data_IF_849154512350
#
_entry.id   IF_849154512350
#
_cell.length_a   1.000
_cell.length_b   1.000
_cell.length_c   1.000
_cell.angle_alpha   90.00
_cell.angle_beta   90.00
_cell.angle_gamma   90.00
#
_symmetry.space_group_name_H-M   'P 1'
#
loop_
_entity.id
_entity.type
_entity.pdbx_description
1 polymer ?
#
# COMPACT_ATOMS: atom_id res chain seq x y z
N UNK A 1 44.23 -7.04 -9.08
CA UNK A 1 43.38 -8.46 -8.82
C UNK A 1 42.09 -7.47 -8.49
N UNK A 2 41.17 -7.32 -9.24
CA UNK A 2 40.13 -7.29 -8.89
C UNK A 2 39.00 -7.96 -7.90
N UNK A 3 38.80 -8.34 -7.38
CA UNK A 3 38.40 -9.01 -5.66
C UNK A 3 36.79 -8.99 -6.40
N UNK A 4 36.52 -10.43 -6.60
CA UNK A 4 35.43 -11.18 -7.21
C UNK A 4 34.36 -10.85 -6.05
N UNK A 5 33.26 -9.93 -5.78
CA UNK A 5 32.48 -9.58 -4.81
C UNK A 5 31.51 -11.04 -5.29
N UNK A 6 31.49 -12.18 -3.97
CA UNK A 6 31.07 -13.06 -4.13
C UNK A 6 29.48 -12.48 -3.98
N UNK A 7 28.77 -12.95 -4.73
CA UNK A 7 27.31 -12.16 -4.37
C UNK A 7 26.83 -13.41 -3.33
N UNK A 8 26.15 -12.70 -2.39
CA UNK A 8 25.36 -13.26 -1.50
C UNK A 8 24.33 -13.08 -1.62
N UNK A 9 22.81 -14.58 -1.70
CA UNK A 9 21.85 -13.72 -2.06
C UNK A 9 20.94 -14.16 -0.61
N UNK A 10 21.56 -14.49 0.66
CA UNK A 10 20.86 -14.49 2.05
C UNK A 10 20.59 -12.87 2.73
N UNK A 11 19.84 -12.98 2.85
CA UNK A 11 18.98 -11.61 3.70
C UNK A 11 20.40 -11.77 4.72
N UNK A 12 20.53 -9.83 5.03
CA UNK A 12 21.12 -9.82 6.23
C UNK A 12 20.75 -9.92 7.33
N UNK A 13 22.28 -10.03 7.99
CA UNK A 13 21.69 -11.10 9.61
C UNK A 13 21.04 -10.24 10.43
N UNK A 14 21.23 -9.10 10.50
CA UNK A 14 20.42 -7.93 11.25
C UNK A 14 19.15 -7.33 10.73
N UNK A 15 18.94 -7.83 9.82
CA UNK A 15 17.57 -8.13 9.03
C UNK A 15 16.65 -9.43 9.47
N UNK A 16 16.98 -10.65 9.48
CA UNK A 16 16.91 -11.70 10.12
C UNK A 16 16.87 -11.84 11.31
N UNK A 17 17.62 -10.87 12.22
CA UNK A 17 17.34 -10.80 13.87
C UNK A 17 16.23 -9.51 14.07
N UNK A 18 15.87 -8.32 13.19
CA UNK A 18 14.55 -7.95 13.22
C UNK A 18 13.57 -8.28 13.22
N UNK A 19 13.29 -9.24 11.84
CA UNK A 19 12.23 -10.16 11.55
C UNK A 19 11.82 -10.81 12.92
N UNK A 20 12.74 -11.30 13.36
CA UNK A 20 12.53 -12.44 14.86
C UNK A 20 11.81 -11.36 15.80
N UNK A 21 12.69 -10.16 16.08
CA UNK A 21 11.84 -9.62 17.30
C UNK A 21 10.62 -8.86 17.11
N UNK A 22 10.11 -8.85 15.81
CA UNK A 22 9.10 -8.51 15.28
C UNK A 22 7.86 -9.39 15.58
N UNK A 23 8.16 -10.80 15.06
CA UNK A 23 7.81 -12.21 15.29
C UNK A 23 7.19 -12.51 17.04
N UNK A 24 8.62 -12.26 17.67
CA UNK A 24 8.58 -12.21 18.65
C UNK A 24 7.61 -11.04 19.79
N UNK A 25 7.58 -9.77 18.97
CA UNK A 25 6.57 -9.23 19.39
C UNK A 25 4.86 -9.37 19.02
N UNK A 26 4.71 -9.70 17.66
CA UNK A 26 3.34 -10.19 17.36
C UNK A 26 3.16 -11.00 18.07
N UNK A 27 3.77 -12.45 18.61
CA UNK A 27 3.21 -13.74 19.24
C UNK A 27 2.69 -13.50 20.95
N UNK A 28 3.85 -12.09 21.32
CA UNK A 28 3.45 -11.60 23.08
C UNK A 28 2.55 -10.62 23.09
N UNK A 29 2.63 -9.96 22.31
CA UNK A 29 1.61 -8.31 22.38
C UNK A 29 -0.03 -8.77 21.12
N UNK A 30 0.43 -8.62 19.87
CA UNK A 30 -0.21 -8.80 18.75
C UNK A 30 -1.59 -9.50 18.96
N UNK A 31 -0.92 -10.95 18.73
CA UNK A 31 -2.01 -12.12 18.84
C UNK A 31 -2.88 -12.31 20.01
N UNK A 32 -2.24 -12.25 21.42
CA UNK A 32 -3.25 -11.66 22.68
C UNK A 32 -4.31 -10.85 22.57
N UNK A 33 -3.37 -10.06 22.11
CA UNK A 33 -4.98 -9.09 21.40
C UNK A 33 -5.61 -9.37 20.60
N UNK A 34 -5.29 -9.91 19.70
CA UNK A 34 -6.32 -10.17 18.65
C UNK A 34 -7.61 -11.16 19.61
N UNK A 35 -6.93 -11.82 19.98
CA UNK A 35 -8.03 -13.35 21.11
C UNK A 35 -8.86 -12.59 21.84
N UNK A 36 -8.09 -11.49 22.32
CA UNK A 36 -9.21 -11.20 23.80
C UNK A 36 -10.39 -10.16 22.94
N UNK A 37 -11.53 -10.44 23.78
CA UNK A 37 -12.53 -9.66 23.67
C UNK A 37 -13.25 -9.80 22.25
N UNK A 38 -13.10 -11.12 21.52
CA UNK A 38 -13.79 -11.45 20.66
C UNK A 38 -13.53 -10.93 19.26
N UNK A 39 -12.04 -10.16 19.32
CA UNK A 39 -11.70 -9.57 18.74
C UNK A 39 -11.22 -10.02 17.12
N UNK A 40 -11.24 -11.32 17.44
CA UNK A 40 -11.01 -12.08 16.35
C UNK A 40 -12.56 -12.36 14.94
N UNK A 41 -13.16 -11.63 15.62
CA UNK A 41 -14.64 -11.37 14.76
C UNK A 41 -14.29 -10.64 13.86
N UNK A 42 -13.43 -9.47 13.79
CA UNK A 42 -12.80 -8.60 12.64
C UNK A 42 -12.12 -9.44 11.57
N UNK A 43 -11.69 -10.43 11.74
CA UNK A 43 -10.56 -11.28 10.94
C UNK A 43 -11.66 -12.48 10.68
N UNK A 44 -12.85 -12.77 10.85
CA UNK A 44 -13.52 -13.49 10.68
C UNK A 44 -15.10 -13.04 9.15
N UNK A 45 -14.35 -13.80 7.90
CA UNK A 45 -15.16 -13.64 6.80
C UNK A 45 -16.18 -13.95 6.79
N UNK A 46 -16.65 -14.36 7.74
CA UNK A 46 -18.24 -15.05 7.45
C UNK A 46 -18.80 -13.78 8.53
N UNK A 47 -18.22 -13.05 9.21
CA UNK A 47 -18.94 -11.93 10.25
C UNK A 47 -18.66 -10.76 9.56
N UNK A 48 -18.52 -10.18 8.21
CA UNK A 48 -18.18 -8.96 7.37
C UNK A 48 -18.62 -7.54 8.22
N UNK A 49 -19.97 -7.79 8.82
CA UNK A 49 -20.75 -6.86 9.42
C UNK A 49 -19.88 -6.44 11.09
N UNK A 50 -18.90 -7.44 10.90
CA UNK A 50 -18.12 -6.59 12.73
C UNK A 50 -17.25 -5.68 12.13
N UNK A 51 -16.94 -5.79 10.94
CA UNK A 51 -16.18 -4.26 10.30
C UNK A 51 -17.17 -3.14 10.16
N UNK A 52 -17.85 -3.33 9.59
CA UNK A 52 -18.23 -2.69 8.73
C UNK A 52 -20.01 -2.56 9.45
N UNK A 53 -20.74 -1.00 9.09
CA UNK A 53 -21.87 -0.62 9.76
C UNK A 53 -22.53 -0.38 7.87
N UNK A 54 -23.30 -1.13 7.79
CA UNK A 54 -23.98 -1.39 6.35
C UNK A 54 -25.75 -0.41 6.03
N UNK A 55 -26.20 0.15 7.55
CA UNK A 55 -27.13 0.65 7.74
C UNK A 55 -26.78 1.83 7.81
N UNK A 56 -25.42 2.38 7.92
CA UNK A 56 -24.99 3.30 8.17
C UNK A 56 -24.10 4.11 6.91
N UNK A 57 -24.67 3.72 5.97
CA UNK A 57 -23.97 3.59 4.13
C UNK A 57 -22.26 3.35 4.32
N UNK A 58 -22.10 1.81 5.25
CA UNK A 58 -21.14 0.80 5.23
C UNK A 58 -19.83 1.99 6.24
N UNK A 59 -20.07 2.33 6.77
CA UNK A 59 -19.16 3.29 7.86
C UNK A 59 -18.29 2.25 8.40
N UNK A 60 -16.94 2.48 8.44
CA UNK A 60 -16.33 1.49 9.87
C UNK A 60 -16.98 1.83 10.95
N UNK A 61 -17.31 0.23 11.87
CA UNK A 61 -17.64 0.05 13.26
C UNK A 61 -16.43 0.80 13.92
N UNK A 62 -16.78 1.30 15.00
CA UNK A 62 -16.13 2.08 16.43
C UNK A 62 -15.15 1.38 17.01
N UNK A 63 -15.78 0.04 17.37
CA UNK A 63 -15.41 -0.79 17.89
C UNK A 63 -13.83 -1.59 16.42
N UNK A 64 -13.81 -1.30 15.84
CA UNK A 64 -13.06 -1.77 14.87
C UNK A 64 -12.10 -0.71 14.72
N UNK A 65 -12.40 0.47 14.36
CA UNK A 65 -11.32 1.86 14.59
C UNK A 65 -10.68 2.06 16.12
N UNK A 66 -11.59 1.59 16.86
CA UNK A 66 -10.51 1.57 18.26
C UNK A 66 -9.54 0.81 18.36
N UNK A 67 -10.01 -0.70 17.88
CA UNK A 67 -8.90 -1.56 17.91
C UNK A 67 -7.86 -1.24 17.11
N UNK A 68 -7.68 -0.60 15.91
CA UNK A 68 -6.66 -0.07 15.35
C UNK A 68 -5.96 1.25 15.73
N UNK A 69 -6.83 1.87 16.19
CA UNK A 69 -6.38 2.94 16.13
C UNK A 69 -6.10 3.54 17.70
N UNK A 70 -6.02 3.86 18.85
CA UNK A 70 -5.97 4.54 19.88
C UNK A 70 -5.20 5.91 20.34
N UNK A 71 -5.14 6.63 19.65
CA UNK A 71 -4.58 8.19 19.43
C UNK A 71 -5.94 9.33 19.56
N UNK A 72 -6.79 8.98 19.47
CA UNK A 72 -7.93 9.89 19.57
C UNK A 72 -9.24 10.69 20.17
N UNK A 73 -8.98 9.98 21.22
CA UNK A 73 -9.97 10.72 22.40
C UNK A 73 -9.39 11.98 23.22
N UNK A 74 -9.33 13.16 22.80
CA UNK A 74 -9.33 14.17 22.95
C UNK A 74 -9.88 15.23 22.53
N UNK A 75 -11.45 14.78 22.18
CA UNK A 75 -12.46 16.09 21.94
C UNK A 75 -13.92 14.88 22.40
N UNK A 76 -14.35 14.27 23.53
CA UNK A 76 -15.68 14.00 23.72
C UNK A 76 -15.88 14.64 24.84
N UNK A 77 -16.92 15.11 25.34
CA UNK A 77 -17.43 16.29 26.35
C UNK A 77 -17.16 15.61 27.72
N UNK A 78 -16.23 16.43 28.54
CA UNK A 78 -16.09 16.21 30.14
C UNK A 78 -17.17 15.34 30.63
N UNK A 79 -18.18 14.61 30.16
CA UNK A 79 -19.75 13.94 31.12
C UNK A 79 -19.68 12.30 30.69
N UNK A 80 -18.39 11.73 30.35
CA UNK A 80 -18.38 10.19 30.22
C UNK A 80 -17.03 9.99 31.24
N UNK A 81 -17.48 9.31 32.10
CA UNK A 81 -16.31 9.13 33.55
C UNK A 81 -15.51 7.75 32.45
N UNK A 82 -14.47 7.70 32.61
CA UNK A 82 -13.54 6.81 32.26
C UNK A 82 -13.31 5.98 33.03
N UNK A 83 -13.98 4.12 32.96
CA UNK A 83 -13.69 3.23 33.71
C UNK A 83 -12.14 2.81 33.01
N UNK A 84 -11.53 2.50 33.86
CA UNK A 84 -10.24 1.74 33.80
C UNK A 84 -10.08 0.59 32.93
N UNK A 85 -9.49 0.52 31.87
CA UNK A 85 -9.17 -0.93 30.98
C UNK A 85 -9.89 -0.42 29.89
N UNK A 86 -9.23 0.79 28.51
CA UNK A 86 -9.25 0.93 27.65
C UNK A 86 -8.40 -0.18 27.07
N UNK A 87 -8.17 -0.86 26.03
CA UNK A 87 -7.12 -1.86 25.72
C UNK A 87 -6.66 -1.28 24.70
N UNK A 88 -5.09 -1.03 24.75
CA UNK A 88 -3.98 -0.56 24.52
C UNK A 88 -3.98 -1.05 22.63
N UNK A 89 -3.68 -0.17 21.97
CA UNK A 89 -4.09 -0.61 20.78
C UNK A 89 -2.86 -0.95 19.51
N UNK A 90 -2.88 -1.92 18.48
CA UNK A 90 -1.68 -2.41 18.25
C UNK A 90 -0.82 -1.47 17.42
N UNK A 91 -1.78 -0.56 17.00
CA UNK A 91 -0.35 0.60 16.52
C UNK A 91 0.12 1.24 17.93
N UNK A 92 -0.11 1.78 18.42
CA UNK A 92 0.41 2.97 19.46
C UNK A 92 1.38 1.28 20.52
N UNK A 93 1.02 0.12 20.46
CA UNK A 93 1.95 -0.72 21.10
C UNK A 93 3.21 -1.07 20.22
N UNK A 94 2.96 -0.82 18.63
CA UNK A 94 3.87 -1.02 17.95
C UNK A 94 4.99 -0.09 17.49
N UNK A 95 4.40 1.41 18.21
CA UNK A 95 4.87 2.68 18.03
C UNK A 95 6.00 2.62 19.80
N UNK A 96 5.47 2.65 20.27
CA UNK A 96 5.78 2.51 21.71
C UNK A 96 7.18 1.31 21.64
N UNK A 97 6.95 -0.09 21.08
CA UNK A 97 7.90 -1.15 20.24
C UNK A 97 9.33 -0.79 19.43
N UNK A 98 8.78 0.31 19.08
CA UNK A 98 10.14 0.97 17.78
C UNK A 98 9.63 0.15 16.50
N UNK A 99 8.54 0.09 16.76
CA UNK A 99 8.06 -0.63 14.96
C UNK A 99 7.65 -0.27 14.27
N UNK A 100 6.48 0.57 14.69
CA UNK A 100 5.38 1.12 13.68
C UNK A 100 6.24 2.55 12.67
N UNK A 101 7.20 3.24 12.88
CA UNK A 101 7.90 4.07 12.62
C UNK A 101 8.98 3.97 11.81
N UNK A 102 9.77 2.59 11.63
CA UNK A 102 10.42 1.83 11.01
C UNK A 102 10.52 3.06 9.76
N UNK A 103 9.75 2.58 8.46
CA UNK A 103 10.23 3.67 7.64
C UNK A 103 10.26 4.77 7.33
N UNK A 104 10.06 5.54 8.51
CA UNK A 104 10.32 7.34 8.41
C UNK A 104 11.55 7.92 9.13
N UNK A 105 12.09 9.25 7.92
CA UNK A 105 13.45 9.42 8.54
C UNK A 105 13.43 9.72 10.42
N UNK A 106 14.36 9.81 10.79
CA UNK A 106 14.70 10.06 12.30
C UNK A 106 14.10 10.79 12.74
N UNK A 107 14.39 12.20 12.19
CA UNK A 107 13.52 13.55 13.00
C UNK A 107 11.92 13.22 13.01
N UNK A 108 11.56 12.10 12.81
CA UNK A 108 10.14 11.86 12.68
C UNK A 108 10.04 10.25 13.55
N UNK A 109 10.87 10.27 14.18
CA UNK A 109 10.90 9.00 15.51
C UNK A 109 11.12 7.48 14.56
N UNK A 110 11.37 7.83 13.05
CA UNK A 110 12.01 6.12 12.25
C UNK A 110 13.13 6.12 12.44
N UNK A 111 13.75 4.87 11.60
CA UNK A 111 15.13 4.33 12.01
C UNK A 111 15.83 4.98 10.94
N UNK A 112 15.31 5.95 9.64
CA UNK A 112 16.12 6.12 8.66
C UNK A 112 17.20 5.03 8.05
N UNK A 113 16.79 3.64 8.35
CA UNK A 113 17.62 2.93 7.71
C UNK A 113 17.91 2.99 6.28
N UNK A 114 19.57 2.57 6.27
CA UNK A 114 20.30 2.90 4.47
C UNK A 114 19.09 2.05 3.41
N UNK A 115 19.11 1.09 3.51
CA UNK A 115 18.14 -0.29 2.86
C UNK A 115 16.88 -0.34 3.43
N UNK A 116 16.09 0.81 3.85
CA UNK A 116 14.63 0.66 3.69
C UNK A 116 14.14 0.02 3.01
N UNK A 117 13.39 0.59 1.49
CA UNK A 117 13.09 -0.01 0.73
C UNK A 117 13.18 -1.94 0.89
N UNK A 118 14.72 -2.26 0.79
CA UNK A 118 14.80 -3.76 0.78
C UNK A 118 14.35 -4.11 2.56
N UNK A 119 14.51 -3.74 3.46
CA UNK A 119 13.93 -4.02 4.66
C UNK A 119 12.03 -4.34 4.75
N UNK A 120 11.64 -2.98 4.26
CA UNK A 120 10.45 -3.14 4.21
C UNK A 120 9.93 -3.91 3.13
N UNK A 121 10.44 -3.97 2.04
CA UNK A 121 10.00 -5.26 1.07
C UNK A 121 9.84 -6.85 1.92
N UNK A 122 10.97 -7.11 2.70
CA UNK A 122 11.50 -8.47 2.96
C UNK A 122 10.65 -8.40 4.24
N UNK A 123 9.88 -7.49 5.13
CA UNK A 123 9.10 -7.34 6.23
C UNK A 123 7.51 -7.87 5.68
N UNK A 124 7.18 -6.99 4.22
CA UNK A 124 6.03 -7.17 3.96
C UNK A 124 6.23 -8.73 2.98
N UNK A 125 7.08 -9.29 2.58
CA UNK A 125 6.96 -10.46 2.19
C UNK A 125 6.67 -11.76 3.43
N UNK A 126 7.58 -11.17 4.53
CA UNK A 126 7.50 -12.33 6.07
C UNK A 126 5.91 -12.29 6.45
N UNK A 127 5.39 -11.18 6.48
CA UNK A 127 4.06 -11.05 7.00
C UNK A 127 2.97 -11.46 5.77
N UNK A 128 3.13 -11.28 4.72
CA UNK A 128 1.77 -11.66 3.67
C UNK A 128 2.49 -13.76 3.82
N UNK A 129 3.27 -14.05 3.93
CA UNK A 129 3.77 -15.49 3.49
C UNK A 129 3.55 -16.44 5.55
N UNK A 130 3.72 -15.99 6.47
CA UNK A 130 4.08 -16.20 7.22
C UNK A 130 2.81 -17.45 7.79
N UNK A 131 3.14 -18.85 8.43
CA UNK A 131 2.19 -19.37 8.37
C UNK A 131 0.93 -19.51 9.78
N UNK A 132 1.12 -18.38 10.85
CA UNK A 132 0.16 -18.13 11.46
C UNK A 132 -0.63 -16.87 11.33
N UNK A 133 0.13 -16.10 10.82
CA UNK A 133 -0.51 -14.51 10.78
C UNK A 133 -0.22 -14.49 9.42
N UNK A 134 -0.21 -15.04 8.18
CA UNK A 134 0.59 -14.69 6.34
C UNK A 134 -1.37 -14.76 6.50
N UNK A 135 -1.01 -14.54 4.94
CA UNK A 135 -1.88 -13.98 3.87
C UNK A 135 -2.70 -12.45 4.05
N UNK A 136 -1.86 -12.01 4.72
CA UNK A 136 -2.47 -10.70 5.88
C UNK A 136 -3.92 -10.26 5.94
N UNK A 137 -4.11 -11.45 6.98
CA UNK A 137 -5.46 -11.51 7.37
C UNK A 137 -5.37 -11.46 8.83
N UNK A 138 -4.42 -10.62 9.29
CA UNK A 138 -4.55 -10.55 10.92
C UNK A 138 -4.13 -9.48 11.73
N UNK A 139 -4.31 -9.01 12.66
CA UNK A 139 -4.18 -7.87 13.44
C UNK A 139 -2.84 -7.23 13.30
N UNK A 140 -1.54 -8.12 12.72
CA UNK A 140 -0.40 -7.64 12.62
C UNK A 140 -0.15 -6.86 11.22
N UNK A 141 -1.15 -7.45 10.15
CA UNK A 141 -1.30 -7.41 9.39
C UNK A 141 -2.35 -7.69 7.92
N UNK A 142 -3.13 -6.68 8.08
CA UNK A 142 -4.45 -6.58 7.88
C UNK A 142 -4.55 -5.66 6.34
N UNK A 143 -4.18 -7.10 5.17
CA UNK A 143 -4.50 -5.66 4.22
C UNK A 143 -6.29 -5.64 3.64
N UNK A 144 -6.56 -6.01 4.49
CA UNK A 144 -8.29 -5.61 3.42
C UNK A 144 -8.05 -3.74 3.87
N UNK A 145 -7.98 -3.57 5.33
CA UNK A 145 -7.53 -1.99 5.49
C UNK A 145 -6.41 -1.26 5.66
N UNK A 146 -5.72 -2.14 4.72
CA UNK A 146 -4.30 -1.09 4.36
C UNK A 146 -3.31 -0.99 6.53
N UNK A 147 -3.33 -1.95 6.80
CA UNK A 147 -3.18 -1.94 8.31
C UNK A 147 -1.80 -2.71 8.53
N UNK A 148 -1.08 -2.07 9.39
CA UNK A 148 -0.13 -2.89 9.58
C UNK A 148 0.81 -2.27 11.03
N UNK A 149 1.14 -3.34 11.40
CA UNK A 149 2.26 -2.69 12.88
C UNK A 149 3.29 -2.01 12.62
N UNK A 150 4.26 -2.62 11.56
CA UNK A 150 5.47 -1.50 10.70
C UNK A 150 4.39 -0.84 9.62
N UNK A 151 4.18 0.54 10.18
CA UNK A 151 3.84 1.51 8.89
C UNK A 151 4.17 1.87 7.73
N UNK A 152 3.44 2.13 6.68
CA UNK A 152 3.33 2.74 5.53
C UNK A 152 2.74 4.37 5.72
N UNK A 153 3.88 5.38 5.45
CA UNK A 153 3.94 6.94 5.87
C UNK A 153 3.78 7.43 4.23
N UNK A 154 3.50 7.05 3.01
CA UNK A 154 3.45 7.66 1.98
C UNK A 154 3.39 9.38 1.91
N UNK A 155 2.01 9.20 3.01
CA UNK A 155 1.62 10.81 3.04
C UNK A 155 2.59 12.17 3.73
N UNK A 156 3.54 11.45 4.79
CA UNK A 156 4.40 12.30 5.76
C UNK A 156 5.74 12.10 4.53
N UNK A 157 6.06 11.18 3.81
CA UNK A 157 6.91 11.40 2.65
C UNK A 157 7.07 12.54 1.80
N UNK A 158 5.53 12.55 1.26
CA UNK A 158 5.09 13.23 0.05
C UNK A 158 5.44 15.29 1.01
N UNK A 159 5.01 15.20 2.08
CA UNK A 159 4.80 16.15 2.84
C UNK A 159 6.36 16.86 3.08
N UNK A 160 7.54 16.15 3.41
CA UNK A 160 8.99 15.96 3.62
C UNK A 160 9.30 16.20 2.68
N UNK A 161 9.13 15.65 1.00
CA UNK A 161 9.84 15.71 0.17
C UNK A 161 9.28 17.42 -0.61
N UNK A 162 7.99 17.31 -0.39
CA UNK A 162 7.27 18.50 -1.26
C UNK A 162 6.63 19.75 -0.49
N UNK A 163 6.63 19.61 0.88
CA UNK A 163 5.94 20.51 1.53
C UNK A 163 6.84 21.75 1.77
N UNK A 164 6.45 23.15 2.16
CA UNK A 164 6.82 24.03 2.91
C UNK A 164 7.20 23.66 4.24
N UNK A 165 8.62 24.43 4.36
CA UNK A 165 8.82 24.31 5.42
C UNK A 165 7.58 24.39 6.96
N UNK A 166 7.01 25.56 6.62
CA UNK A 166 5.78 25.56 7.67
C UNK A 166 4.67 24.19 7.29
N UNK A 167 4.60 23.83 6.29
CA UNK A 167 3.83 22.39 5.85
C UNK A 167 4.27 21.48 6.72
N UNK A 168 5.80 20.94 6.32
CA UNK A 168 6.68 20.30 7.46
C UNK A 168 6.37 19.97 8.96
N UNK A 169 6.74 21.46 9.30
CA UNK A 169 6.51 21.45 11.10
C UNK A 169 5.49 21.06 11.71
N UNK A 170 4.11 22.09 10.71
CA UNK A 170 2.43 21.88 11.19
C UNK A 170 2.12 20.48 11.18
N UNK A 171 2.29 19.98 9.79
CA UNK A 171 1.10 18.96 9.48
C UNK A 171 1.99 17.14 9.74
N UNK A 172 3.68 17.54 9.78
CA UNK A 172 3.97 15.99 10.22
C UNK A 172 3.48 15.37 11.14
N UNK A 173 3.80 16.60 12.45
CA UNK A 173 3.60 16.00 13.81
C UNK A 173 2.45 15.68 13.77
N UNK A 174 1.05 16.64 13.37
CA UNK A 174 -0.13 16.70 13.13
C UNK A 174 -0.85 14.92 12.80
N UNK A 175 0.05 14.26 11.80
CA UNK A 175 0.17 13.37 11.01
C UNK A 175 0.30 11.97 12.08
N UNK A 176 1.20 12.23 12.71
CA UNK A 176 1.85 11.52 13.47
C UNK A 176 1.17 11.61 14.77
N UNK A 177 0.80 12.10 15.08
CA UNK A 177 -0.73 12.25 16.79
C UNK A 177 -1.83 11.71 15.18
N UNK A 178 -1.66 11.72 14.52
CA UNK A 178 -3.23 11.88 13.77
C UNK A 178 -4.30 12.08 13.80
N UNK A 179 -4.30 13.78 13.89
CA UNK A 179 -4.83 14.88 14.22
C UNK A 179 -4.56 15.03 12.61
N UNK A 180 -3.97 15.05 11.34
CA UNK A 180 -3.99 15.08 10.10
C UNK A 180 -4.17 13.91 8.94
N UNK A 181 -5.28 13.66 8.38
CA UNK A 181 -5.54 12.46 7.81
C UNK A 181 -5.88 12.98 6.47
N UNK A 182 -5.02 11.88 5.43
CA UNK A 182 -5.25 12.64 3.87
C UNK A 182 -5.99 11.58 3.41
N UNK A 183 -6.61 11.64 2.03
CA UNK A 183 -6.90 11.17 1.29
C UNK A 183 -6.06 11.29 -0.32
N UNK A 184 -5.79 10.24 -0.95
CA UNK A 184 -5.30 10.78 -2.28
C UNK A 184 -6.58 10.75 -3.44
N UNK A 185 -6.51 11.68 -4.24
CA UNK A 185 -7.19 12.43 -5.16
C UNK A 185 -6.92 12.63 -6.19
N UNK A 186 -6.13 11.49 -7.28
CA UNK A 186 -6.10 11.88 -8.63
C UNK A 186 -6.91 11.15 -9.81
N UNK A 187 -7.43 10.22 -9.43
CA UNK A 187 -8.59 9.52 -9.74
C UNK A 187 -9.82 9.97 -10.37
N UNK A 188 -10.40 10.32 -11.76
CA UNK A 188 -12.04 10.96 -11.81
C UNK A 188 -12.63 9.77 -12.63
N UNK A 189 -14.02 10.27 -12.14
CA UNK A 189 -15.05 9.39 -12.87
C UNK A 189 -14.92 8.43 -14.46
N UNK A 190 -14.33 9.69 -15.09
CA UNK A 190 -14.19 9.63 -16.07
C UNK A 190 -12.48 9.18 -16.83
N UNK A 191 -11.82 9.83 -16.00
CA UNK A 191 -10.32 9.44 -16.21
C UNK A 191 -9.56 8.72 -15.20
N UNK A 192 -9.18 7.70 -15.29
CA UNK A 192 -8.01 6.67 -14.89
C UNK A 192 -6.76 6.49 -14.97
N UNK A 193 -7.03 5.70 -16.34
CA UNK A 193 -5.32 4.87 -16.41
C UNK A 193 -4.56 6.57 -17.85
N UNK A 194 -6.17 7.36 -17.91
CA UNK A 194 -5.44 8.39 -18.63
C UNK A 194 -5.19 9.67 -17.84
N UNK A 195 -5.08 10.06 -16.72
CA UNK A 195 -4.67 10.72 -15.51
C UNK A 195 -4.36 12.31 -15.72
N UNK A 196 -3.68 11.88 -17.30
CA UNK A 196 -3.08 13.56 -17.78
C UNK A 196 -4.23 14.10 -18.18
N UNK A 197 -5.54 13.42 -18.38
CA UNK A 197 -6.70 13.83 -19.19
C UNK A 197 -7.46 14.50 -18.86
N UNK A 198 -6.99 14.20 -17.13
CA UNK A 198 -8.17 14.87 -15.91
C UNK A 198 -8.77 16.28 -16.39
N UNK A 199 -10.59 16.87 -16.02
CA UNK A 199 -10.88 17.48 -16.01
C UNK A 199 -11.51 18.53 -15.03
N UNK A 200 -10.74 17.64 -14.02
CA UNK A 200 -10.98 19.08 -12.99
C UNK A 200 -9.68 19.95 -13.11
N UNK A 201 -10.40 20.99 -12.40
CA UNK A 201 -9.65 22.42 -13.20
C UNK A 201 -9.33 23.15 -11.62
N UNK A 202 -8.16 24.07 -11.47
CA UNK A 202 -7.63 25.19 -10.54
C UNK A 202 -7.71 25.95 -11.03
N UNK A 203 -8.89 27.08 -10.72
CA UNK A 203 -8.61 28.72 -11.44
C UNK A 203 -7.60 29.50 -10.39
N UNK A 204 -6.80 30.10 -10.45
CA UNK A 204 -5.96 31.16 -9.72
C UNK A 204 -6.72 32.25 -9.92
N UNK A 205 -7.21 32.35 -8.00
CA UNK A 205 -8.17 33.98 -7.73
C UNK A 205 -7.59 34.76 -6.75
N UNK A 206 -7.59 35.65 -6.45
CA UNK A 206 -7.18 36.84 -5.37
C UNK A 206 -6.99 36.04 -4.22
N UNK A 207 -5.67 35.39 -3.95
CA UNK A 207 -5.04 35.02 -2.60
C UNK A 207 -5.27 33.48 -2.91
N UNK A 208 -5.67 32.78 -4.11
CA UNK A 208 -5.86 31.44 -3.54
C UNK A 208 -6.04 30.49 -5.02
N UNK A 209 -6.41 29.37 -5.05
CA UNK A 209 -7.50 28.99 -6.08
C UNK A 209 -8.54 28.70 -6.28
N UNK A 210 -9.63 28.53 -7.05
CA UNK A 210 -11.31 27.78 -7.09
C UNK A 210 -11.03 26.81 -7.94
N UNK A 211 -11.00 25.19 -7.03
CA UNK A 211 -11.28 24.20 -7.66
C UNK A 211 -12.80 23.95 -7.99
N UNK A 212 -12.78 23.25 -9.29
CA UNK A 212 -14.13 22.75 -9.71
C UNK A 212 -14.01 21.11 -10.38
N UNK A 213 -14.20 20.16 -10.05
CA UNK A 213 -14.59 19.08 -10.35
C UNK A 213 -15.25 17.99 -9.89
N UNK A 214 -14.53 16.68 -10.26
CA UNK A 214 -14.27 15.37 -9.13
C UNK A 214 -13.46 14.49 -9.45
N UNK A 215 -13.28 13.96 -7.85
CA UNK A 215 -12.41 12.37 -7.83
C UNK A 215 -13.25 11.12 -7.32
N UNK A 216 -12.70 10.76 -7.97
CA UNK A 216 -13.71 9.11 -7.29
C UNK A 216 -12.52 8.02 -7.16
N UNK A 217 -12.89 7.16 -6.03
CA UNK A 217 -11.93 6.15 -5.84
C UNK A 217 -11.31 6.18 -4.75
N UNK A 218 -11.36 7.58 -3.34
CA UNK A 218 -10.48 8.24 -2.55
C UNK A 218 -10.49 7.58 -1.65
N UNK A 219 -9.79 6.63 -0.98
CA UNK A 219 -9.48 5.59 -0.05
C UNK A 219 -9.22 6.63 1.52
N UNK A 220 -10.09 6.01 2.42
CA UNK A 220 -9.96 6.61 3.84
C UNK A 220 -11.01 8.11 3.59
N UNK A 221 -11.69 8.24 2.56
CA UNK A 221 -13.10 9.41 2.83
C UNK A 221 -13.76 9.49 3.86
N UNK A 222 -13.80 8.14 5.14
CA UNK A 222 -14.91 8.39 6.03
C UNK A 222 -14.21 9.28 6.97
N UNK A 223 -12.77 9.75 7.25
CA UNK A 223 -12.11 9.74 8.77
C UNK A 223 -11.24 10.64 7.91
N UNK A 224 -11.03 11.22 6.80
CA UNK A 224 -9.98 12.05 6.31
C UNK A 224 -10.21 14.10 6.64
N UNK A 225 -9.47 14.37 7.06
CA UNK A 225 -9.98 15.78 7.17
C UNK A 225 -9.32 16.72 5.89
N UNK A 226 -8.35 16.02 5.44
CA UNK A 226 -8.24 16.62 4.29
C UNK A 226 -8.06 15.78 2.63
N UNK A 227 -8.20 16.43 1.91
CA UNK A 227 -8.32 15.88 0.52
C UNK A 227 -6.69 16.55 -0.47
N UNK A 228 -5.96 15.10 -0.67
CA UNK A 228 -5.18 15.38 -1.53
C UNK A 228 -5.26 15.35 -2.67
N UNK A 229 -5.67 16.69 -3.57
CA UNK A 229 -6.23 16.54 -4.94
C UNK A 229 -5.36 16.89 -5.98
N UNK A 230 -4.90 16.33 -7.04
CA UNK A 230 -4.65 17.23 -8.19
C UNK A 230 -5.87 17.49 -9.32
N UNK A 231 -5.30 18.83 -9.78
CA UNK A 231 -6.30 19.54 -10.52
C UNK A 231 -5.63 20.31 -11.50
N UNK A 232 -6.16 20.69 -12.40
CA UNK A 232 -5.12 21.16 -13.76
C UNK A 232 -5.36 22.56 -13.60
N UNK A 233 -4.26 23.92 -13.41
CA UNK A 233 -3.76 24.74 -13.21
C UNK A 233 -3.53 25.55 -14.85
N UNK A 234 -2.85 24.72 -15.64
CA UNK A 234 -2.63 25.51 -16.82
C UNK A 234 -2.42 24.38 -18.12
N UNK A 235 -2.19 25.13 -19.41
CA UNK A 235 -1.66 24.04 -20.14
C UNK A 235 -3.13 22.56 -21.06
N UNK A 236 -2.68 22.09 -21.26
CA UNK A 236 -3.70 21.15 -22.51
C UNK A 236 -3.86 19.86 -21.85
N UNK A 237 -4.97 19.29 -21.71
CA UNK A 237 -5.54 17.76 -21.39
C UNK A 237 -4.50 17.10 -22.44
N UNK A 238 -4.21 16.02 -21.47
CA UNK A 238 -3.14 14.94 -22.14
C UNK A 238 -1.45 15.65 -21.61
N UNK A 239 -1.16 16.80 -20.95
CA UNK A 239 -0.04 17.28 -20.36
C UNK A 239 0.50 16.65 -18.91
N UNK A 240 1.44 16.30 -19.08
CA UNK A 240 1.87 15.94 -17.29
C UNK A 240 2.36 16.96 -16.86
N UNK A 241 2.88 18.01 -17.67
CA UNK A 241 2.76 19.34 -16.99
C UNK A 241 1.49 20.29 -16.57
N UNK A 242 1.48 21.23 -16.20
CA UNK A 242 0.06 22.16 -15.81
C UNK A 242 -0.88 21.67 -14.72
N UNK A 243 -0.77 20.59 -13.86
CA UNK A 243 -1.44 19.59 -12.75
C UNK A 243 -0.70 19.84 -11.71
N UNK A 244 -1.83 20.54 -10.79
CA UNK A 244 -0.75 20.89 -9.67
C UNK A 244 -1.69 20.09 -8.29
N UNK A 245 -0.54 19.99 -7.06
CA UNK A 245 -1.20 19.41 -5.41
C UNK A 245 -1.92 20.28 -5.05
N UNK A 246 -3.03 20.27 -4.44
CA UNK A 246 -3.57 20.92 -3.55
C UNK A 246 -4.40 19.77 -2.25
N UNK A 247 -3.93 20.27 -0.28
CA UNK A 247 -4.44 20.17 0.43
C UNK A 247 -5.45 20.86 0.46
N UNK A 248 -6.76 19.97 0.59
CA UNK A 248 -8.10 21.09 0.38
C UNK A 248 -8.80 20.27 1.80
N UNK A 249 -9.26 21.22 2.59
CA UNK A 249 -9.87 21.18 4.13
C UNK A 249 -11.24 20.12 4.02
N UNK A 250 -11.51 19.55 4.25
CA UNK A 250 -12.65 18.39 3.92
C UNK A 250 -14.16 19.10 4.22
N UNK A 251 -14.11 20.71 4.83
CA UNK A 251 -15.13 21.34 5.77
C UNK A 251 -15.20 22.67 4.40
N UNK A 252 -14.11 22.50 3.46
CA UNK A 252 -14.13 23.72 2.45
C UNK A 252 -15.42 23.79 2.23
N UNK A 253 -15.90 24.52 2.05
CA UNK A 253 -17.05 25.46 0.97
C UNK A 253 -17.31 24.90 -0.49
N UNK A 254 -18.19 23.86 -0.93
CA UNK A 254 -18.28 23.50 -2.23
C UNK A 254 -17.98 22.11 -2.40
N UNK A 255 -17.31 21.77 -0.99
CA UNK A 255 -16.51 20.38 -0.84
C UNK A 255 -17.42 19.06 -0.37
N UNK A 256 -17.92 18.35 -1.41
CA UNK A 256 -18.91 17.34 -0.82
C UNK A 256 -18.16 15.90 -1.03
N UNK A 257 -18.92 14.81 -0.18
CA UNK A 257 -19.11 13.31 -0.82
C UNK A 257 -20.56 13.03 -1.39
N UNK A 258 -20.40 12.39 -2.70
CA UNK A 258 -21.79 12.59 -3.89
C UNK A 258 -22.02 10.92 -3.00
N UNK A 259 -20.65 9.99 -3.17
CA UNK A 259 -21.44 8.60 -2.79
C UNK A 259 -20.07 7.38 -2.12
N UNK A 260 -20.24 6.38 -1.43
CA UNK A 260 -19.44 5.52 -1.24
C UNK A 260 -19.34 4.64 -1.92
N UNK A 261 -18.30 4.02 -2.59
CA UNK A 261 -18.07 2.92 -3.85
C UNK A 261 -17.78 1.83 -2.84
N UNK A 262 -18.57 0.80 -3.34
CA UNK A 262 -18.71 -0.58 -2.89
C UNK A 262 -17.03 -1.02 -3.78
N UNK A 263 -16.54 -2.19 -2.98
CA UNK A 263 -15.44 -2.77 -3.87
C UNK A 263 -15.46 -4.15 -3.18
N UNK A 264 -14.64 -5.09 -4.00
CA UNK A 264 -14.31 -6.23 -3.81
C UNK A 264 -14.29 -6.69 -2.59
N UNK A 265 -13.67 -5.96 -1.66
CA UNK A 265 -12.88 -6.59 -0.28
C UNK A 265 -12.68 -5.21 0.56
N UNK A 266 -13.13 -3.63 0.27
CA UNK A 266 -13.33 -2.47 0.97
C UNK A 266 -14.52 -2.38 0.55
N UNK A 267 -15.73 -2.56 1.37
CA UNK A 267 -16.95 -2.17 0.60
C UNK A 267 -17.25 -0.53 0.85
N UNK A 268 -16.84 0.05 1.72
CA UNK A 268 -17.45 1.48 1.66
C UNK A 268 -15.74 2.56 1.80
N UNK A 269 -14.70 1.96 2.09
CA UNK A 269 -13.29 2.78 2.18
C UNK A 269 -13.02 3.44 1.50
N UNK A 270 -13.99 4.07 -0.13
CA UNK A 270 -13.50 4.75 -1.02
C UNK A 270 -14.48 5.68 -1.39
N UNK A 271 -15.00 6.63 -2.00
CA UNK A 271 -15.58 7.80 -1.97
C UNK A 271 -15.33 8.54 -3.34
N UNK A 272 -16.44 9.20 -3.90
CA UNK A 272 -16.39 9.78 -5.04
C UNK A 272 -16.46 11.30 -4.16
N UNK A 273 -16.09 12.26 -4.63
CA UNK A 273 -15.85 13.45 -4.09
C UNK A 273 -16.16 15.21 -4.95
N UNK A 274 -17.27 15.53 -4.73
CA UNK A 274 -17.12 16.86 -5.68
C UNK A 274 -16.67 17.95 -5.38
N UNK A 275 -16.00 18.91 -6.26
CA UNK A 275 -15.37 20.25 -6.13
C UNK A 275 -16.65 21.28 -6.66
N UNK A 276 -17.04 22.25 -6.01
CA UNK A 276 -17.88 22.97 -6.97
C UNK A 276 -17.71 24.29 -6.09
N UNK A 277 -16.17 25.06 -7.24
CA UNK A 277 -15.67 26.45 -7.00
C UNK A 277 -14.75 26.47 -5.48
N UNK A 278 -14.40 25.50 -4.84
CA UNK A 278 -13.99 25.14 -3.61
C UNK A 278 -12.85 26.13 -3.55
N UNK A 279 -12.69 27.31 -2.66
CA UNK A 279 -11.87 28.18 -2.84
C UNK A 279 -10.83 27.64 -1.64
N UNK A 280 -9.17 27.46 -1.95
CA UNK A 280 -8.30 27.18 -0.72
C UNK A 280 -7.14 28.37 -1.22
N UNK A 281 -6.35 28.55 -0.20
CA UNK A 281 -5.32 29.76 -0.26
C UNK A 281 -4.30 29.10 -0.91
N UNK A 282 -3.09 29.87 -1.26
CA UNK A 282 -2.51 29.76 -1.84
C UNK A 282 -1.45 28.91 -1.50
N UNK A 283 -1.28 28.54 0.36
CA UNK A 283 -0.63 27.91 0.81
C UNK A 283 -1.13 26.22 1.01
N UNK A 284 -2.26 26.06 0.34
CA UNK A 284 -2.89 24.55 0.15
C UNK A 284 -2.06 24.11 -1.01
N UNK A 285 -1.21 24.59 -1.21
CA UNK A 285 -0.42 24.06 -2.51
C UNK A 285 0.38 23.22 -1.86
N UNK A 286 0.58 21.89 -2.50
CA UNK A 286 1.58 20.86 -1.76
C UNK A 286 2.70 20.85 -3.25
N UNK A 287 3.83 21.43 -2.90
CA UNK A 287 5.11 21.15 -4.10
C UNK A 287 4.99 22.58 -4.87
N UNK A 288 4.80 22.36 -6.06
CA UNK A 288 5.41 23.62 -6.79
C UNK A 288 4.25 23.52 -7.71
N UNK A 289 3.05 24.58 -8.29
CA UNK A 289 2.34 24.84 -9.25
C UNK A 289 2.89 24.46 -10.95
N UNK A 290 2.13 23.53 -11.28
CA UNK A 290 1.90 22.96 -12.73
C UNK A 290 2.89 21.65 -12.21
N UNK A 291 3.59 21.12 -11.24
CA UNK A 291 4.43 20.22 -11.28
C UNK A 291 3.68 18.78 -10.08
N UNK A 292 2.45 18.70 -9.58
CA UNK A 292 1.83 17.91 -8.81
C UNK A 292 2.19 16.83 -9.52
N UNK A 293 1.52 16.68 -11.09
CA UNK A 293 2.12 14.94 -10.86
C UNK A 293 3.49 14.12 -10.48
N UNK A 294 4.41 15.05 -10.70
CA UNK A 294 5.73 14.45 -9.59
C UNK A 294 6.05 13.64 -8.42
N UNK A 295 4.84 14.84 -7.72
CA UNK A 295 4.66 14.20 -6.48
C UNK A 295 3.71 13.09 -6.36
N UNK A 296 2.76 12.78 -7.06
CA UNK A 296 2.01 11.57 -7.29
C UNK A 296 2.83 10.74 -7.70
N UNK A 297 4.14 10.31 -8.14
CA UNK A 297 4.81 9.11 -8.73
C UNK A 297 5.77 9.00 -7.52
N UNK A 298 5.62 10.06 -6.65
CA UNK A 298 6.66 9.41 -5.32
C UNK A 298 6.20 8.72 -4.65
N UNK A 299 4.62 9.10 -4.13
CA UNK A 299 3.26 7.74 -3.91
C UNK A 299 3.45 6.45 -4.24
N UNK A 300 3.79 6.50 -5.80
CA UNK A 300 3.01 5.10 -6.21
C UNK A 300 4.32 3.96 -6.75
N UNK A 301 5.74 4.74 -6.59
CA UNK A 301 7.10 3.54 -6.35
C UNK A 301 6.86 3.07 -5.42
N UNK A 302 7.19 3.56 -4.23
CA UNK A 302 7.15 3.11 -2.79
C UNK A 302 5.97 1.87 -2.73
N UNK A 303 4.51 1.82 -2.65
CA UNK A 303 3.24 1.53 -3.04
C UNK A 303 3.57 0.62 -3.82
N UNK A 304 3.91 0.57 -5.11
CA UNK A 304 4.38 -1.00 -6.34
C UNK A 304 5.07 -1.34 -5.21
N UNK A 305 6.31 -1.42 -5.01
CA UNK A 305 7.44 -1.94 -4.42
C UNK A 305 7.15 -3.19 -3.17
N UNK A 306 5.94 -2.36 -2.09
CA UNK A 306 5.75 -3.01 -0.86
C UNK A 306 4.35 -3.91 -1.19
N UNK A 307 3.80 -3.68 -2.05
CA UNK A 307 2.98 -3.96 -2.67
C UNK A 307 2.83 -5.40 -2.98
N UNK A 308 4.26 -5.55 -4.40
CA UNK A 308 4.71 -6.35 -4.87
C UNK A 308 5.26 -7.67 -3.82
N UNK A 309 6.04 -7.21 -2.75
CA UNK A 309 6.27 -7.91 -1.73
C UNK A 309 5.06 -8.59 -1.01
N UNK A 310 4.26 -8.21 -0.84
CA UNK A 310 2.83 -8.30 0.01
C UNK A 310 2.50 -9.63 -1.14
N UNK A 311 2.04 -9.10 -2.09
CA UNK A 311 1.48 -10.18 -3.25
C UNK A 311 2.25 -11.22 -3.25
N UNK A 312 3.64 -11.18 -3.36
CA UNK A 312 4.88 -12.33 -3.54
C UNK A 312 4.56 -13.73 -2.33
N UNK A 313 4.71 -12.77 -1.18
CA UNK A 313 4.32 -13.06 -0.15
C UNK A 313 2.99 -14.30 0.28
N UNK A 314 2.04 -13.80 0.01
CA UNK A 314 0.45 -14.37 -0.42
C UNK A 314 0.59 -15.40 -1.19
N UNK A 315 1.05 -15.73 -1.77
CA UNK A 315 1.24 -16.25 -3.47
C UNK A 315 2.20 -17.32 -2.52
N UNK A 316 3.21 -16.86 -2.02
CA UNK A 316 3.69 -18.00 -1.44
C UNK A 316 3.12 -18.81 -0.37
N UNK A 317 2.14 -18.31 0.50
CA UNK A 317 1.19 -18.89 1.39
C UNK A 317 -0.13 -19.91 0.88
N UNK A 318 -0.98 -19.30 -0.02
CA UNK A 318 -1.10 -19.88 -1.04
C UNK A 318 -1.04 -21.18 -1.10
N UNK A 319 0.62 -21.57 -1.65
CA UNK A 319 0.95 -22.77 -2.46
C UNK A 319 0.95 -23.49 -1.31
N UNK A 320 2.08 -23.27 0.31
CA UNK A 320 2.58 -23.68 1.42
C UNK A 320 1.02 -24.55 1.62
N UNK A 321 -0.01 -24.09 2.02
CA UNK A 321 -1.05 -24.19 2.42
C UNK A 321 -1.82 -25.61 1.30
N UNK A 322 -1.46 -25.33 -0.06
CA UNK A 322 -1.67 -26.06 -1.41
C UNK A 322 -0.78 -27.79 -0.50
N UNK A 323 -0.15 -27.13 -0.55
CA UNK A 323 1.11 -28.45 -0.47
C UNK A 323 0.85 -29.15 0.77
N UNK A 324 0.38 -28.71 2.01
CA UNK A 324 0.52 -29.05 3.03
C UNK A 324 -1.61 -29.80 2.91
N UNK A 325 -2.31 -29.35 2.56
CA UNK A 325 -3.48 -30.12 1.78
C UNK A 325 -3.31 -31.03 1.18
N UNK A 326 -2.65 -31.13 -0.08
CA UNK A 326 -2.41 -32.19 -0.95
C UNK A 326 -1.78 -33.81 -0.18
N UNK A 327 -0.64 -33.10 0.51
CA UNK A 327 0.11 -34.70 1.02
C UNK A 327 -0.65 -35.16 2.62
N UNK A 328 -1.96 -33.92 3.45
CA UNK A 328 -2.68 -34.83 4.66
C UNK A 328 -3.78 -35.13 3.47
N UNK A 329 -4.47 -34.92 2.18
CA UNK A 329 -5.84 -34.84 1.54
C UNK A 329 -5.27 -36.87 1.34
N UNK A 330 -6.15 -37.78 1.50
CA UNK A 330 -5.87 -39.10 1.68
C UNK A 330 -7.15 -39.61 -0.04
N UNK A 331 -6.63 -40.20 -1.01
CA UNK A 331 -7.47 -40.17 -2.14
C UNK A 331 -7.22 -41.94 -2.82
N UNK A 332 -8.45 -42.46 -3.07
CA UNK A 332 -8.23 -43.50 -3.92
C UNK A 332 -7.70 -45.18 -3.00
N UNK A 333 -8.16 -44.99 -1.70
CA UNK A 333 -7.36 -45.91 -0.76
C UNK A 333 -6.40 -45.54 0.10
N UNK A 334 -5.97 -46.54 0.57
CA UNK A 334 -5.12 -46.25 1.94
C UNK A 334 -3.29 -46.40 1.08
N UNK A 335 -2.88 -45.24 1.52
CA UNK A 335 -1.25 -45.17 0.84
C UNK A 335 -1.56 -44.44 0.18
N UNK A 336 -2.42 -43.37 -0.66
CA UNK A 336 -2.30 -42.40 -1.72
C UNK A 336 -2.52 -41.07 -1.16
N UNK A 337 -2.22 -40.19 -1.53
CA UNK A 337 -2.49 -39.11 -0.90
C UNK A 337 -2.58 -37.61 -2.31
N UNK A 338 -3.24 -36.49 -2.55
CA UNK A 338 -3.73 -36.20 -3.59
C UNK A 338 -2.32 -35.52 -4.13
N UNK A 339 -1.41 -35.34 -3.30
CA UNK A 339 0.04 -34.89 -3.70
C UNK A 339 0.55 -35.53 -4.64
N UNK A 340 0.16 -36.99 -4.70
CA UNK A 340 0.66 -38.29 -6.05
C UNK A 340 0.47 -37.90 -6.82
N UNK A 341 -0.60 -36.77 -7.80
CA UNK A 341 -1.30 -36.54 -8.85
C UNK A 341 -0.34 -35.45 -9.72
N UNK A 342 -0.23 -35.77 -10.48
CA UNK A 342 0.65 -34.93 -11.32
C UNK A 342 0.00 -33.36 -11.83
N UNK A 343 -1.11 -33.79 -12.14
CA UNK A 343 -2.27 -32.13 -12.18
C UNK A 343 -2.36 -31.93 -10.69
N UNK A 344 -2.07 -31.91 -9.79
CA UNK A 344 -1.90 -31.40 -8.88
C UNK A 344 -0.18 -30.71 -8.70
N UNK A 345 0.86 -31.03 -8.65
CA UNK A 345 2.09 -31.10 -8.62
C UNK A 345 2.77 -29.90 -9.66
N UNK A 346 2.19 -30.18 -11.01
CA UNK A 346 2.90 -29.22 -11.93
C UNK A 346 2.36 -28.03 -11.69
N UNK A 347 0.95 -27.64 -11.60
CA UNK A 347 0.75 -26.05 -11.56
C UNK A 347 1.58 -25.80 -10.27
N UNK A 348 1.43 -26.46 -9.35
CA UNK A 348 2.36 -26.08 -7.95
C UNK A 348 3.89 -25.55 -8.17
N UNK A 349 4.47 -26.51 -9.18
CA UNK A 349 5.72 -26.25 -9.19
C UNK A 349 6.30 -24.16 -9.97
N UNK A 350 5.20 -24.76 -10.99
CA UNK A 350 5.36 -23.89 -11.89
C UNK A 350 4.93 -21.99 -11.14
N UNK A 351 3.85 -22.29 -10.37
CA UNK A 351 3.56 -21.03 -9.28
C UNK A 351 4.97 -20.76 -8.48
N UNK A 352 5.47 -21.47 -7.85
CA UNK A 352 6.90 -21.79 -6.69
C UNK A 352 7.59 -21.08 -7.54
N UNK A 353 8.56 -22.00 -8.43
CA UNK A 353 9.23 -21.08 -9.40
C UNK A 353 9.15 -19.63 -10.18
N UNK A 354 7.69 -19.33 -10.12
CA UNK A 354 7.57 -18.10 -10.29
C UNK A 354 7.93 -17.03 -8.91
N UNK A 355 7.08 -17.55 -7.84
CA UNK A 355 7.36 -16.52 -7.03
C UNK A 355 9.17 -16.98 -6.54
N UNK A 356 9.59 -17.40 -6.37
CA UNK A 356 11.14 -17.60 -6.01
C UNK A 356 12.09 -16.46 -7.37
N UNK A 357 11.62 -16.58 -8.31
CA UNK A 357 12.08 -15.82 -9.09
C UNK A 357 11.49 -14.02 -9.16
N UNK A 358 10.45 -13.76 -9.27
CA UNK A 358 9.72 -12.75 -8.52
C UNK A 358 10.37 -11.93 -6.86
N UNK A 359 10.13 -12.78 -5.71
CA UNK A 359 10.90 -12.92 -4.81
C UNK A 359 12.55 -12.16 -4.80
N UNK A 360 13.41 -12.52 -5.48
CA UNK A 360 14.58 -12.05 -6.32
C UNK A 360 14.48 -10.52 -6.97
N UNK A 361 13.63 -10.52 -7.46
CA UNK A 361 13.71 -9.37 -8.63
C UNK A 361 13.22 -8.42 -7.39
N UNK A 362 11.98 -8.76 -6.97
CA UNK A 362 11.53 -7.77 -5.88
C UNK A 362 12.60 -7.32 -5.03
N UNK A 363 13.60 -7.97 -4.39
CA UNK A 363 14.80 -8.04 -3.32
C UNK A 363 15.97 -7.03 -4.31
N UNK A 364 16.10 -7.31 -5.05
CA UNK A 364 17.20 -6.99 -5.92
C UNK A 364 16.85 -5.49 -6.25
N UNK A 365 15.59 -5.19 -6.65
CA UNK A 365 14.68 -3.54 -7.09
C UNK A 365 14.81 -2.75 -6.05
N UNK A 366 14.00 -3.31 -4.65
CA UNK A 366 14.42 -2.63 -3.81
C UNK A 366 15.58 -2.18 -2.82
N UNK A 367 16.94 -2.92 -3.39
CA UNK A 367 18.03 -2.57 -3.14
C UNK A 367 18.41 -1.62 -3.59
N UNK A 368 18.12 -1.65 -5.37
CA UNK A 368 18.50 -0.82 -6.13
C UNK A 368 18.06 0.50 -5.70
N UNK A 369 16.54 0.80 -5.60
CA UNK A 369 16.19 2.09 -4.51
C UNK A 369 16.87 2.38 -3.66
N UNK A 370 17.53 1.68 -2.60
CA UNK A 370 18.06 2.14 -1.52
C UNK A 370 19.68 2.81 -1.94
N UNK A 371 20.35 2.18 -3.24
CA UNK A 371 21.75 2.45 -3.33
C UNK A 371 21.43 4.16 -4.62
N UNK A 372 19.81 4.41 -4.98
CA UNK A 372 19.74 5.54 -5.54
C UNK A 372 19.52 6.60 -4.39
N UNK A 373 18.77 5.81 -3.67
CA UNK A 373 18.30 7.02 -2.34
C UNK A 373 19.53 7.60 -1.98
N UNK A 374 20.83 6.56 -1.39
CA UNK A 374 21.99 7.24 -0.81
C UNK A 374 23.09 7.71 -2.08
N UNK A 375 22.92 7.64 -3.17
CA UNK A 375 23.87 8.73 -3.57
C UNK A 375 22.63 9.72 -4.24
N UNK A 376 21.48 10.02 -3.95
CA UNK A 376 20.78 11.35 -4.48
C UNK A 376 21.28 12.19 -2.71
N UNK A 377 21.47 11.56 -1.40
CA UNK A 377 22.05 12.30 -0.71
C UNK A 377 23.10 13.02 -0.42
N UNK A 378 23.91 12.22 -1.28
CA UNK A 378 25.49 12.83 -1.41
C UNK A 378 25.61 14.25 -2.68
N UNK A 379 24.56 13.96 -3.89
CA UNK A 379 24.55 14.64 -4.94
C UNK A 379 23.33 15.62 -4.97
N UNK A 380 22.55 16.01 -3.48
CA UNK A 380 21.52 17.05 -3.64
C UNK A 380 20.55 16.36 -4.76
N UNK A 381 20.46 15.60 -5.47
CA UNK A 381 19.76 15.34 -6.30
C UNK A 381 18.18 14.37 -5.14
N UNK A 382 16.92 14.30 -6.35
CA UNK A 382 15.59 14.04 -5.48
C UNK A 382 15.40 12.81 -5.60
N UNK A 383 15.52 12.18 -4.91
CA UNK A 383 15.67 10.33 -5.03
C UNK A 383 14.62 9.69 -6.17
N UNK A 384 13.00 10.22 -5.84
CA UNK A 384 11.89 9.96 -6.70
C UNK A 384 12.31 10.19 -7.64
N UNK A 385 12.74 11.39 -8.15
CA UNK A 385 13.33 11.17 -9.85
C UNK A 385 14.04 10.47 -10.42
N UNK A 386 15.04 10.08 -10.03
CA UNK A 386 15.99 9.71 -10.23
C UNK A 386 15.87 8.08 -10.16
N UNK A 387 15.14 7.42 -9.09
CA UNK A 387 13.71 6.17 -9.34
C UNK A 387 13.11 6.14 -10.08
N UNK A 388 12.52 7.12 -10.74
CA UNK A 388 11.58 7.26 -12.15
C UNK A 388 12.37 6.59 -13.27
N UNK A 389 13.13 7.92 -13.24
CA UNK A 389 14.14 7.79 -14.60
C UNK A 389 14.99 6.46 -14.93
N UNK A 390 15.39 5.60 -13.35
CA UNK A 390 16.71 4.73 -13.76
C UNK A 390 15.53 3.37 -13.64
N UNK A 391 14.30 2.88 -12.32
CA UNK A 391 14.22 2.10 -11.97
C UNK A 391 12.60 1.84 -12.41
N UNK A 392 12.02 2.69 -12.85
CA UNK A 392 10.30 2.64 -13.22
C UNK A 392 9.96 1.48 -13.49
N UNK A 393 10.70 0.58 -14.35
CA UNK A 393 10.48 -0.38 -15.50
C UNK A 393 9.84 -1.60 -14.41
N UNK A 394 11.45 -1.60 -13.36
CA UNK A 394 11.71 -2.79 -12.59
C UNK A 394 10.82 -2.93 -12.07
N UNK A 395 10.41 -1.71 -11.17
CA UNK A 395 9.18 -1.46 -10.19
C UNK A 395 8.14 -1.77 -10.55
N UNK A 396 7.68 -1.57 -11.64
CA UNK A 396 6.35 -1.75 -12.60
C UNK A 396 6.15 -3.68 -12.47
N UNK A 397 7.62 -3.66 -13.54
CA UNK A 397 7.49 -5.71 -13.39
C UNK A 397 7.27 -6.14 -12.19
N UNK A 398 7.49 -6.01 -10.83
CA UNK A 398 7.63 -6.53 -9.57
C UNK A 398 6.17 -6.53 -9.58
N UNK A 399 5.40 -5.31 -10.04
CA UNK A 399 4.04 -4.67 -8.92
C UNK A 399 3.13 -5.37 -10.24
N UNK A 400 2.92 -5.44 -11.30
CA UNK A 400 1.74 -5.93 -12.05
C UNK A 400 2.04 -7.70 -11.70
N UNK A 401 3.42 -8.55 -11.81
CA UNK A 401 3.41 -9.64 -12.08
C UNK A 401 2.84 -10.77 -10.85
N UNK A 402 3.63 -9.92 -9.58
CA UNK A 402 3.33 -10.23 -8.40
C UNK A 402 1.82 -10.45 -7.75
N UNK A 403 0.86 -8.86 -8.42
CA UNK A 403 -0.23 -9.30 -8.37
C UNK A 403 -1.03 -10.14 -8.98
N UNK A 404 -0.57 -10.31 -10.28
CA UNK A 404 -1.37 -11.95 -11.27
C UNK A 404 -1.05 -13.28 -10.29
N UNK A 405 0.44 -13.17 -10.41
CA UNK A 405 1.00 -14.32 -9.47
C UNK A 405 0.10 -14.51 -8.23
N UNK A 406 -0.46 -13.44 -7.35
CA UNK A 406 -0.54 -13.46 -6.25
C UNK A 406 -2.34 -14.45 -6.42
N UNK A 407 -2.87 -13.56 -7.48
CA UNK A 407 -4.22 -14.53 -7.90
C UNK A 407 -4.59 -16.09 -8.57
N UNK A 408 -3.11 -15.76 -8.94
CA UNK A 408 -3.04 -17.48 -9.62
C UNK A 408 -3.04 -18.71 -8.35
N UNK A 409 -2.13 -18.07 -7.74
CA UNK A 409 -1.93 -18.63 -6.52
C UNK A 409 -3.27 -19.37 -5.41
N UNK A 410 -3.95 -18.33 -5.13
CA UNK A 410 -4.96 -18.12 -4.73
C UNK A 410 -5.97 -18.97 -5.18
N UNK A 411 -6.67 -18.93 -6.45
CA UNK A 411 -7.36 -19.63 -7.13
C UNK A 411 -6.86 -21.02 -6.82
N UNK A 412 -5.69 -21.52 -7.36
CA UNK A 412 -5.42 -22.83 -7.22
C UNK A 412 -5.08 -23.40 -6.15
N UNK A 413 -4.80 -22.66 -5.05
CA UNK A 413 -4.86 -23.08 -3.41
C UNK A 413 -6.94 -23.54 -3.13
N UNK A 414 -8.09 -22.35 -3.70
CA UNK A 414 -9.45 -22.50 -4.02
C UNK A 414 -9.58 -24.20 -4.21
N UNK A 415 -9.07 -24.45 -5.28
CA UNK A 415 -9.42 -25.88 -6.60
C UNK A 415 -8.78 -26.88 -5.78
N UNK A 416 -7.11 -27.11 -5.47
CA UNK A 416 -6.65 -27.72 -4.25
C UNK A 416 -7.45 -27.99 -3.16
N UNK A 417 -8.32 -27.35 -2.34
CA UNK A 417 -8.63 -27.67 -1.28
C UNK A 417 -10.28 -27.95 -1.83
N UNK A 418 -10.63 -27.65 -2.88
CA UNK A 418 -11.98 -28.14 -3.20
C UNK A 418 -13.12 -27.45 -2.16
N UNK A 419 -13.93 -28.00 -1.81
CA UNK A 419 -15.07 -27.47 -1.07
C UNK A 419 -15.09 -26.69 -0.05
N UNK A 420 -13.64 -26.92 1.02
CA UNK A 420 -13.13 -26.45 1.72
C UNK A 420 -12.37 -24.69 1.15
N UNK A 421 -12.13 -25.08 0.26
CA UNK A 421 -11.59 -23.87 -0.70
C UNK A 421 -12.39 -22.82 -0.99
N UNK A 422 -14.04 -23.31 -1.13
CA UNK A 422 -14.58 -22.68 -1.79
C UNK A 422 -15.71 -22.20 -0.71
N UNK A 423 -15.35 -22.58 0.76
CA UNK A 423 -15.80 -22.02 1.86
C UNK A 423 -15.34 -21.04 2.19
N UNK A 424 -15.86 -20.02 3.04
CA UNK A 424 -15.24 -18.99 3.92
C UNK A 424 -14.43 -19.05 4.91
N UNK A 425 -14.30 -20.39 5.60
CA UNK A 425 -13.33 -21.01 6.70
C UNK A 425 -12.02 -20.96 6.20
N UNK A 426 -11.72 -20.36 4.65
CA UNK A 426 -10.21 -20.79 4.56
C UNK A 426 -10.50 -19.30 3.99
N UNK A 427 -8.93 -18.56 4.13
CA UNK A 427 -8.89 -16.89 3.93
C UNK A 427 -8.58 -17.04 1.97
N UNK A 428 -8.61 -18.11 1.07
CA UNK A 428 -8.16 -18.03 -0.22
C UNK A 428 -9.16 -17.09 -1.11
N UNK A 429 -10.36 -17.14 -1.01
CA UNK A 429 -11.26 -16.49 -1.57
C UNK A 429 -11.18 -14.70 -1.23
N UNK A 430 -11.13 -14.45 0.10
CA UNK A 430 -10.31 -13.24 0.52
C UNK A 430 -8.76 -12.46 0.03
N UNK A 431 -7.92 -13.63 -0.09
CA UNK A 431 -6.57 -13.31 -0.36
C UNK A 431 -6.81 -12.67 -1.91
N UNK A 432 -7.54 -13.61 -2.88
CA UNK A 432 -8.42 -13.20 -4.62
C UNK A 432 -8.67 -12.02 -4.47
N UNK A 433 -9.76 -11.96 -3.76
CA UNK A 433 -10.44 -10.50 -3.49
C UNK A 433 -9.78 -9.24 -3.64
N UNK A 434 -8.60 -9.43 -2.67
CA UNK A 434 -7.39 -8.50 -1.80
C UNK A 434 -6.59 -8.07 -3.16
N UNK A 435 -6.22 -9.26 -3.20
CA UNK A 435 -4.96 -8.73 -4.69
C UNK A 435 -5.09 -8.58 -6.07
N UNK A 436 -6.51 -8.93 -6.72
CA UNK A 436 -7.13 -8.87 -7.23
C UNK A 436 -7.36 -7.21 -7.76
N UNK A 437 -7.17 -6.19 -6.77
CA UNK A 437 -7.53 -5.13 -6.94
C UNK A 437 -6.58 -4.14 -7.27
N UNK A 438 -4.91 -4.78 -6.56
CA UNK A 438 -4.18 -4.47 -7.43
C UNK A 438 -3.57 -4.27 -8.47
N UNK A 439 -4.17 -5.42 -9.46
CA UNK A 439 -3.67 -4.94 -10.83
C UNK A 439 -4.68 -4.20 -11.57
N UNK A 440 -5.67 -3.18 -10.57
CA UNK A 440 -6.18 -2.06 -11.25
C UNK A 440 -5.36 -0.74 -10.20
N UNK A 441 -5.17 -0.95 -9.61
CA UNK A 441 -5.04 0.13 -8.52
C UNK A 441 -3.38 0.91 -9.18
N UNK A 442 -2.82 1.62 -8.31
CA UNK A 442 -1.69 2.61 -8.63
C UNK A 442 -1.86 2.05 -10.03
N UNK A 443 -2.18 2.07 -11.39
CA UNK A 443 -2.17 1.74 -12.36
C UNK A 443 -2.19 0.57 -12.56
N UNK A 444 -3.39 0.23 -13.50
CA UNK A 444 -3.58 -1.12 -13.67
C UNK A 444 -2.11 -1.09 -14.84
N UNK A 445 -2.26 -2.90 -14.63
CA UNK A 445 -1.08 -3.75 -15.19
C UNK A 445 -0.70 -3.49 -16.53
N UNK A 446 -1.72 -3.27 -17.70
CA UNK A 446 -1.84 -3.39 -19.17
C UNK A 446 -1.20 -1.37 -19.26
N UNK A 447 -1.51 -0.57 -18.16
CA UNK A 447 -0.34 0.39 -17.92
C UNK A 447 0.83 0.36 -17.62
N UNK A 448 1.26 -0.49 -16.46
CA UNK A 448 2.42 -0.76 -16.11
C UNK A 448 3.15 -1.54 -17.46
N UNK A 449 2.89 -2.45 -18.22
CA UNK A 449 3.18 -3.16 -19.31
C UNK A 449 3.61 -2.04 -20.22
N UNK A 450 2.50 -1.05 -20.27
CA UNK A 450 2.94 0.36 -21.64
C UNK A 450 4.39 0.93 -21.02
N UNK A 451 4.32 0.99 -19.37
CA UNK A 451 5.65 1.81 -19.12
C UNK A 451 6.84 0.83 -19.21
N UNK A 452 6.91 -0.47 -18.97
CA UNK A 452 7.82 -1.12 -19.23
C UNK A 452 8.54 -1.66 -20.40
N UNK A 453 7.67 -1.41 -21.71
CA UNK A 453 7.95 -1.43 -23.29
C UNK A 453 8.44 0.15 -23.48
N UNK A 454 7.98 0.88 -22.80
CA UNK A 454 8.37 2.26 -23.25
C UNK A 454 9.95 2.44 -23.01
N UNK A 455 10.18 1.42 -21.63
CA UNK A 455 12.08 1.31 -21.32
C UNK A 455 12.36 0.52 -22.20
N UNK A 456 11.80 -0.70 -22.42
CA UNK A 456 12.61 -1.63 -23.05
C UNK A 456 12.87 -1.50 -24.75
N UNK A 457 12.03 -0.85 -25.13
CA UNK A 457 12.67 -0.65 -26.51
C UNK A 457 12.95 0.84 -26.50
N UNK A 458 13.42 1.49 -25.54
CA UNK A 458 14.13 3.02 -25.37
C UNK A 458 13.39 4.15 -25.44
N UNK A 459 12.28 4.14 -25.95
CA UNK A 459 11.37 5.36 -26.25
C UNK A 459 11.39 6.15 -24.60
N UNK A 460 11.56 5.78 -23.31
CA UNK A 460 12.27 6.36 -22.20
C UNK A 460 13.27 5.89 -21.40
N UNK A 461 13.39 6.52 -20.55
CA UNK A 461 14.69 6.21 -19.60
C UNK A 461 16.05 5.80 -20.20
N UNK A 462 17.00 5.41 -19.60
CA UNK A 462 18.41 5.38 -19.88
C UNK A 462 18.68 5.02 -20.99
N UNK A 463 17.90 4.10 -22.18
CA UNK A 463 18.43 3.29 -23.11
C UNK A 463 17.82 4.47 -24.19
N UNK A 464 17.39 5.49 -24.08
CA UNK A 464 16.57 6.35 -24.99
C UNK A 464 17.95 7.31 -25.12
N UNK A 465 18.86 7.84 -24.25
CA UNK A 465 20.05 8.55 -24.46
C UNK A 465 21.06 7.79 -25.04
N UNK A 466 21.22 6.38 -24.77
CA UNK A 466 22.15 5.69 -25.30
C UNK A 466 21.53 5.45 -26.84
N UNK A 467 20.77 5.57 -27.26
CA UNK A 467 19.89 5.27 -28.53
C UNK A 467 19.86 6.65 -29.37
N UNK A 468 19.97 7.76 -29.13
CA UNK A 468 19.95 9.23 -29.49
C UNK A 468 21.84 9.32 -29.44
N UNK A 469 22.52 9.04 -28.66
CA UNK A 469 24.00 9.03 -28.86
C UNK A 469 24.69 8.25 -30.03
N UNK A 470 23.62 7.05 -30.50
CA UNK A 470 24.18 6.81 -31.72
C UNK A 470 23.86 6.73 -32.97
N UNK A 471 22.85 8.21 -32.89
CA UNK A 471 22.52 8.53 -33.99
C UNK A 471 22.94 10.06 -34.10
#
# INVERSE_FOLDING_TARGET
MQTIAIMNFDLPQDLLAYLKSVDGFIDSTILPLQHQHDNNRFFDHRREYSRTDWENQGNPRSEWEELLTSCYTMFIPLSFTITDNLPEQARQLADEAGFYRFALPQQYGGREHPDTNLWMSAIRYHFASHPVYGGGLGLANDLQNEHSIIGNFPDVLMIHHFGTEEQRQTLIPARLRGEFRITFGLTEPNHGSDATFMSSLAQEVRGGFEITGAKKWQTGSHHCTHFLIFARTSGSAGSSKGITAFLVPRETPGVRITSYEWTLNMPTDHATVKFDRAWVPRSAVLGIVDQGLALAQTFVHENRIRQAASSCGAAQYCLDRSIERARSRRIWGEGKSLADNQAIQFPVVELMTQVEMLRLLILKTSWQMDRIVTECRSTGQRPWIEIERQLSDRVAMCNFWANRLCCQAADRAIQIHGGDGYSRHYPFEHIYRHFRRYRITEGAEEIQMRKIAAYIFGFVGPKKKALEAKI
#
